data_IF_590379892898
#
_entry.id   IF_590379892898
#
_cell.length_a   1.000
_cell.length_b   1.000
_cell.length_c   1.000
_cell.angle_alpha   90.00
_cell.angle_beta   90.00
_cell.angle_gamma   90.00
#
_symmetry.space_group_name_H-M   'P 1'
#
loop_
_entity.id
_entity.type
_entity.pdbx_description
1 polymer ?
#
# COMPACT_ATOMS: atom_id res chain seq x y z
N UNK A 1 -33.92 26.06 -30.58
CA UNK A 1 -33.84 24.36 -29.57
C UNK A 1 -33.23 24.20 -28.67
N UNK A 2 -33.89 24.10 -27.17
CA UNK A 2 -33.10 24.00 -25.92
C UNK A 2 -32.48 23.19 -25.71
N UNK A 3 -32.87 21.86 -26.32
CA UNK A 3 -32.48 20.33 -26.05
C UNK A 3 -30.94 20.15 -25.99
N UNK A 4 -29.98 20.94 -26.77
CA UNK A 4 -28.33 21.08 -26.15
C UNK A 4 -27.79 21.49 -24.83
N UNK A 5 -28.59 22.19 -24.13
CA UNK A 5 -28.20 23.17 -22.70
C UNK A 5 -28.43 21.65 -21.75
N UNK A 6 -29.46 21.04 -22.23
CA UNK A 6 -30.15 20.23 -20.88
C UNK A 6 -29.29 18.68 -21.32
N UNK A 7 -28.85 18.54 -22.54
CA UNK A 7 -27.84 17.06 -22.84
C UNK A 7 -26.46 17.32 -22.32
N UNK A 8 -26.04 18.81 -22.63
CA UNK A 8 -24.29 19.06 -21.70
C UNK A 8 -24.60 19.23 -20.62
N UNK A 9 -25.33 19.51 -20.06
CA UNK A 9 -25.51 19.59 -17.93
C UNK A 9 -25.77 18.37 -17.79
N UNK A 10 -26.49 17.04 -18.49
CA UNK A 10 -26.29 15.79 -17.72
C UNK A 10 -25.38 15.10 -17.95
N UNK A 11 -24.55 15.38 -19.20
CA UNK A 11 -23.37 15.21 -19.75
C UNK A 11 -22.24 15.47 -18.61
N UNK A 12 -22.06 16.87 -18.54
CA UNK A 12 -20.74 17.48 -17.59
C UNK A 12 -21.31 16.82 -15.95
N UNK A 13 -22.69 16.37 -15.68
CA UNK A 13 -22.89 15.88 -14.12
C UNK A 13 -22.51 14.61 -13.71
N UNK A 14 -23.27 13.67 -15.28
CA UNK A 14 -22.30 12.29 -15.47
C UNK A 14 -20.63 11.72 -15.25
N UNK A 15 -20.04 12.94 -16.15
CA UNK A 15 -18.58 12.99 -16.01
C UNK A 15 -17.75 13.05 -14.63
N UNK A 16 -18.38 14.22 -14.22
CA UNK A 16 -18.43 14.66 -12.37
C UNK A 16 -18.67 13.63 -11.58
N UNK A 17 -19.89 12.62 -11.55
CA UNK A 17 -19.90 12.00 -10.97
C UNK A 17 -18.70 10.32 -11.40
N UNK A 18 -18.62 10.34 -12.28
CA UNK A 18 -17.34 9.10 -12.83
C UNK A 18 -15.83 9.71 -12.46
N UNK A 19 -15.65 10.75 -12.54
CA UNK A 19 -14.47 11.04 -12.05
C UNK A 19 -14.52 10.96 -10.27
N UNK A 20 -15.72 11.68 -10.06
CA UNK A 20 -16.04 11.71 -8.10
C UNK A 20 -15.90 9.83 -7.85
N UNK A 21 -16.19 9.28 -8.53
CA UNK A 21 -16.17 7.80 -7.87
C UNK A 21 -14.59 6.95 -8.24
N UNK A 22 -14.12 7.59 -9.46
CA UNK A 22 -12.52 6.79 -9.52
C UNK A 22 -11.60 7.17 -8.91
N UNK A 23 -11.88 8.81 -8.67
CA UNK A 23 -11.01 9.08 -7.35
C UNK A 23 -11.09 8.27 -5.95
N UNK A 24 -12.52 8.37 -5.41
CA UNK A 24 -12.53 7.50 -4.08
C UNK A 24 -12.14 5.98 -4.26
N UNK A 25 -12.16 5.09 -5.44
CA UNK A 25 -11.91 4.06 -5.71
C UNK A 25 -10.18 4.02 -5.59
N UNK A 26 -9.63 5.07 -6.26
CA UNK A 26 -8.33 5.10 -6.33
C UNK A 26 -7.59 5.21 -5.13
N UNK A 27 -8.43 6.33 -4.17
CA UNK A 27 -7.81 6.24 -2.62
C UNK A 27 -8.12 5.25 -1.82
N UNK A 28 -9.33 4.70 -2.27
CA UNK A 28 -9.36 3.66 -1.23
C UNK A 28 -8.47 2.10 -1.67
N UNK A 29 -8.15 2.06 -3.39
CA UNK A 29 -6.85 0.62 -3.53
C UNK A 29 -5.84 1.09 -2.62
N UNK A 30 -5.46 3.05 -3.22
CA UNK A 30 -4.02 2.70 -2.27
C UNK A 30 -3.98 2.67 -1.16
N UNK A 31 -5.34 3.08 -0.27
CA UNK A 31 -5.02 2.45 1.57
C UNK A 31 -4.86 0.92 1.70
N UNK A 32 -5.73 0.66 0.46
CA UNK A 32 -5.51 -1.09 0.83
C UNK A 32 -4.01 -1.45 0.42
N UNK A 33 -3.58 -1.28 -0.70
CA UNK A 33 -1.78 -1.40 -0.84
C UNK A 33 -1.16 -0.77 -0.09
N UNK A 34 -1.22 0.34 0.64
CA UNK A 34 -0.36 0.62 2.10
C UNK A 34 -0.70 0.07 3.20
N UNK A 35 -2.23 -0.65 3.63
CA UNK A 35 -2.16 -1.59 4.86
C UNK A 35 -1.53 -3.01 3.94
N UNK A 36 -1.59 -3.47 3.14
CA UNK A 36 -1.29 -4.83 2.53
C UNK A 36 -0.11 -4.74 3.00
N UNK A 37 1.03 -3.63 2.34
CA UNK A 37 2.26 -3.39 2.32
C UNK A 37 2.66 -3.31 3.44
N UNK A 38 2.32 -2.68 4.70
CA UNK A 38 2.28 -2.79 6.21
C UNK A 38 2.10 -3.96 6.86
N UNK A 39 1.94 -4.80 6.43
CA UNK A 39 1.02 -5.85 7.12
C UNK A 39 2.71 -6.65 6.56
N UNK A 40 2.89 -7.15 5.36
CA UNK A 40 3.87 -7.76 5.04
C UNK A 40 5.20 -7.22 5.09
N UNK A 41 6.03 -5.94 5.23
CA UNK A 41 6.63 -5.17 6.27
C UNK A 41 6.92 -5.30 7.32
N UNK A 42 5.97 -5.37 8.30
CA UNK A 42 6.02 -5.93 10.00
C UNK A 42 5.87 -7.81 9.84
N UNK A 43 5.54 -8.36 9.36
CA UNK A 43 5.35 -9.96 9.18
C UNK A 43 7.05 -10.44 8.55
N UNK A 44 7.86 -9.45 7.91
CA UNK A 44 8.99 -10.04 7.30
C UNK A 44 9.62 -9.70 8.52
N UNK A 45 9.47 -8.91 9.05
CA UNK A 45 10.54 -8.11 10.73
C UNK A 45 10.48 -9.64 11.62
N UNK A 46 9.14 -10.10 11.96
CA UNK A 46 8.65 -10.64 12.77
C UNK A 46 9.01 -12.10 12.32
N UNK A 47 9.01 -12.21 11.29
CA UNK A 47 9.26 -14.05 10.45
C UNK A 47 11.36 -14.34 10.10
N UNK A 48 11.92 -12.86 10.52
CA UNK A 48 13.34 -12.87 10.21
C UNK A 48 13.94 -13.24 12.07
N UNK A 49 13.59 -12.00 12.96
CA UNK A 49 13.23 -12.62 14.35
C UNK A 49 13.02 -14.44 15.00
N UNK A 50 11.99 -14.90 14.79
CA UNK A 50 11.73 -16.27 14.75
C UNK A 50 13.14 -17.18 13.91
N UNK A 51 13.15 -16.87 12.71
CA UNK A 51 14.19 -18.03 12.50
C UNK A 51 15.53 -17.50 12.79
N UNK A 52 16.10 -16.28 13.13
CA UNK A 52 17.26 -16.16 13.70
C UNK A 52 17.14 -16.78 14.84
N UNK A 53 15.40 -16.95 16.15
CA UNK A 53 15.98 -17.35 17.46
C UNK A 53 16.10 -18.96 16.89
N UNK A 54 15.65 -19.39 16.12
CA UNK A 54 14.94 -20.94 15.34
C UNK A 54 16.67 -21.46 14.99
N UNK A 55 17.65 -20.42 14.80
CA UNK A 55 19.01 -20.85 14.43
C UNK A 55 20.08 -20.25 15.31
N UNK A 56 19.85 -20.14 16.06
CA UNK A 56 20.45 -19.11 17.42
C UNK A 56 21.65 -18.02 16.63
N UNK A 57 21.03 -17.60 16.22
CA UNK A 57 21.87 -16.17 14.99
C UNK A 57 21.38 -15.11 16.21
N UNK A 58 22.23 -15.18 17.63
CA UNK A 58 22.11 -14.01 18.25
C UNK A 58 22.35 -12.71 17.58
N UNK A 59 23.50 -12.25 16.68
CA UNK A 59 24.23 -11.35 16.25
C UNK A 59 23.07 -10.88 15.15
N UNK A 60 22.51 -11.66 14.42
CA UNK A 60 21.16 -11.15 14.12
C UNK A 60 19.99 -10.72 14.63
N UNK A 61 19.65 -10.89 15.69
CA UNK A 61 18.50 -10.98 16.69
C UNK A 61 19.08 -9.27 17.19
N UNK A 62 20.36 -8.92 17.82
CA UNK A 62 20.56 -7.84 18.41
C UNK A 62 20.53 -6.80 16.83
N UNK A 63 21.25 -6.88 15.85
CA UNK A 63 20.92 -6.06 14.64
C UNK A 63 19.51 -5.77 14.52
N UNK A 64 18.19 -6.76 14.59
CA UNK A 64 17.27 -6.60 14.39
C UNK A 64 16.16 -5.48 15.63
N UNK A 65 16.38 -6.25 16.18
CA UNK A 65 16.18 -5.08 17.57
C UNK A 65 16.46 -3.97 18.15
N UNK A 66 18.37 -3.80 18.09
CA UNK A 66 19.32 -2.57 18.50
C UNK A 66 18.95 -1.75 16.91
N UNK A 67 18.75 -2.07 15.78
CA UNK A 67 19.22 -1.10 14.60
C UNK A 67 17.73 -1.02 13.64
N UNK A 68 17.46 0.17 13.84
CA UNK A 68 16.09 1.01 12.90
C UNK A 68 16.50 0.97 11.19
N UNK A 69 17.55 0.86 11.12
CA UNK A 69 17.93 1.06 9.59
C UNK A 69 18.22 -0.84 9.07
N UNK A 70 18.04 -1.69 9.55
CA UNK A 70 18.32 -3.04 9.70
C UNK A 70 16.56 -3.60 9.53
N UNK A 71 15.59 -3.31 10.44
CA UNK A 71 14.31 -2.78 10.63
C UNK A 71 14.07 -2.70 9.44
N UNK A 72 14.20 -1.59 8.76
CA UNK A 72 13.68 -0.84 7.63
C UNK A 72 13.92 -1.25 6.35
N UNK A 73 15.40 -2.06 5.97
CA UNK A 73 15.69 -2.89 4.94
C UNK A 73 14.44 -4.06 5.01
N UNK A 74 14.52 -4.86 5.91
CA UNK A 74 13.91 -5.94 5.82
C UNK A 74 12.22 -5.24 5.93
N UNK A 75 11.77 -4.02 6.31
CA UNK A 75 10.45 -3.73 6.00
C UNK A 75 10.34 -3.49 4.49
N UNK A 76 10.78 -2.48 4.40
CA UNK A 76 10.74 -2.50 2.51
C UNK A 76 11.20 -3.20 1.58
N UNK A 77 12.02 -4.19 1.92
CA UNK A 77 12.01 -5.60 1.13
C UNK A 77 10.62 -6.36 0.81
N UNK A 78 9.61 -5.74 1.83
CA UNK A 78 8.39 -7.20 1.63
C UNK A 78 7.22 -5.42 1.63
N UNK A 79 7.41 -4.74 2.05
CA UNK A 79 6.56 -3.85 1.99
C UNK A 79 6.10 -3.13 0.57
N UNK A 80 7.70 -2.89 -0.33
CA UNK A 80 7.60 -2.10 -1.90
C UNK A 80 6.96 -3.22 -2.75
N UNK A 81 7.08 -4.57 -2.83
CA UNK A 81 6.48 -5.16 -3.55
C UNK A 81 5.18 -5.36 -3.99
N UNK A 82 4.53 -5.44 -2.53
CA UNK A 82 3.55 -5.99 -2.07
C UNK A 82 2.56 -4.49 -2.59
N UNK A 83 3.04 -3.01 -1.95
CA UNK A 83 2.42 -2.01 -2.28
C UNK A 83 2.37 -1.70 -3.90
N UNK A 84 3.80 -1.94 -4.60
CA UNK A 84 3.74 -1.78 -5.59
C UNK A 84 2.47 -2.95 -6.37
N UNK A 85 1.91 -3.76 -6.43
CA UNK A 85 1.36 -4.61 -6.87
C UNK A 85 0.00 -4.24 -7.09
N UNK A 86 -0.20 -3.47 -5.70
CA UNK A 86 -1.51 -3.29 -5.64
C UNK A 86 -2.05 -1.58 -5.43
N UNK A 87 -1.08 -0.64 -5.95
CA UNK A 87 -1.46 0.49 -5.99
C UNK A 87 -1.77 0.81 -7.36
N UNK A 88 -2.71 1.89 -7.50
CA UNK A 88 -3.35 2.12 -8.95
C UNK A 88 -2.27 2.73 -9.62
N UNK A 89 -2.25 2.37 -10.83
CA UNK A 89 -1.64 2.59 -12.38
C UNK A 89 -1.64 4.49 -12.25
#
# INVERSE_FOLDING_TARGET
MPLDALDHLILDRRMHAALGAAANTQELQQTLAEQAGAHQGYRAIVRTLLNAYGTGDWVTIEAILGNHNTRNGIYHSAFDPTYNSLKPF
#
